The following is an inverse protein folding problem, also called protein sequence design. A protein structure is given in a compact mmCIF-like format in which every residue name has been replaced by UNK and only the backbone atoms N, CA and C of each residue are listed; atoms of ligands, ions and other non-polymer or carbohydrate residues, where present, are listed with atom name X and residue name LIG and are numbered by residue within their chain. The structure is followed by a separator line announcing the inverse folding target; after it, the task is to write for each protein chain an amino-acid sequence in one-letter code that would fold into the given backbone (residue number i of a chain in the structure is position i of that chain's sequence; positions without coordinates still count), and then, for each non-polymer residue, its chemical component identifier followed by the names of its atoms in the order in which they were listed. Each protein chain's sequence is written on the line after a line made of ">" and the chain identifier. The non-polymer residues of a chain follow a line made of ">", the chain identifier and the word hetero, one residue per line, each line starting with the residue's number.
data_IF_577774989615
#
_entry.id   IF_577774989615
#
_cell.length_a   1.000
_cell.length_b   1.000
_cell.length_c   1.000
_cell.angle_alpha   90.00
_cell.angle_beta   90.00
_cell.angle_gamma   90.00
#
_symmetry.space_group_name_H-M   'P 1'
#
loop_
_entity.id
_entity.type
_entity.pdbx_description
1 polymer ?
#
# COMPACT_ATOMS: atom_id res chain seq x y z
N UNK A 1 3.09 -17.39 -5.69
CA UNK A 1 3.94 -16.47 -5.84
C UNK A 1 5.90 -17.49 -6.07
N UNK A 2 6.46 -16.96 -7.32
CA UNK A 2 7.43 -17.76 -7.53
C UNK A 2 9.04 -16.17 -7.69
N UNK A 3 9.75 -16.49 -7.46
CA UNK A 3 11.14 -15.87 -7.53
C UNK A 3 11.48 -16.42 -8.92
N UNK A 4 11.92 -15.28 -9.73
CA UNK A 4 13.17 -15.90 -11.16
C UNK A 4 14.41 -16.00 -10.54
N UNK A 5 15.06 -17.13 -11.13
CA UNK A 5 16.56 -17.79 -11.04
C UNK A 5 17.73 -16.32 -11.12
N UNK A 6 17.48 -15.40 -12.03
CA UNK A 6 17.97 -14.37 -11.92
C UNK A 6 18.15 -13.51 -11.14
N UNK A 7 16.93 -13.62 -10.14
CA UNK A 7 16.54 -12.97 -8.72
C UNK A 7 16.38 -11.61 -9.34
N UNK A 8 15.89 -11.30 -10.54
CA UNK A 8 15.42 -10.02 -10.72
C UNK A 8 14.17 -9.22 -10.88
N UNK A 9 12.96 -10.84 -11.24
CA UNK A 9 12.07 -10.69 -11.52
C UNK A 9 11.10 -11.75 -10.43
N UNK A 10 9.94 -11.08 -9.73
CA UNK A 10 9.05 -11.63 -9.18
C UNK A 10 7.69 -12.08 -9.83
N UNK A 11 7.15 -13.10 -9.96
CA UNK A 11 5.73 -13.35 -10.26
C UNK A 11 4.96 -13.46 -9.19
N UNK A 12 3.66 -12.42 -9.33
CA UNK A 12 2.76 -13.05 -8.38
C UNK A 12 1.01 -12.74 -9.02
N UNK A 13 0.55 -13.52 -7.99
CA UNK A 13 -0.83 -13.49 -8.24
C UNK A 13 -1.22 -12.49 -8.14
N UNK A 14 -2.72 -12.36 -7.92
CA UNK A 14 -3.43 -11.34 -7.69
C UNK A 14 -3.85 -10.45 -6.49
N UNK A 15 -3.39 -11.77 -5.18
CA UNK A 15 -3.46 -11.26 -3.91
C UNK A 15 -2.42 -11.97 -3.38
N UNK A 16 -1.37 -11.59 -2.60
CA UNK A 16 -0.62 -11.57 -2.08
C UNK A 16 -0.09 -10.78 -0.66
N UNK A 17 0.23 -11.59 -0.03
CA UNK A 17 0.97 -11.22 1.20
C UNK A 17 2.66 -10.05 1.13
N UNK A 18 2.37 -9.32 1.95
CA UNK A 18 3.70 -8.26 1.67
C UNK A 18 3.80 -7.89 2.97
N UNK A 19 5.17 -7.31 3.15
CA UNK A 19 5.30 -5.98 4.08
C UNK A 19 5.54 -5.24 3.42
N UNK A 20 5.36 -4.01 5.00
CA UNK A 20 5.76 -2.80 4.74
C UNK A 20 6.72 -2.30 6.17
N UNK A 21 7.97 -2.79 6.06
CA UNK A 21 8.73 -3.10 7.03
C UNK A 21 9.32 -1.50 8.18
N UNK A 22 9.25 -0.43 7.07
CA UNK A 22 9.51 1.03 7.62
C UNK A 22 8.16 1.21 8.32
N UNK A 23 6.90 1.05 7.99
CA UNK A 23 5.51 1.30 8.68
C UNK A 23 5.63 0.12 9.85
N UNK A 24 6.00 -0.51 9.97
CA UNK A 24 6.05 -1.48 11.01
C UNK A 24 5.08 -2.90 10.85
N UNK A 25 3.92 -3.14 9.54
CA UNK A 25 3.37 -3.80 9.39
C UNK A 25 3.87 -5.04 8.69
N UNK A 26 4.25 -6.00 9.45
CA UNK A 26 4.71 -7.16 8.85
C UNK A 26 4.46 -8.55 8.20
N UNK A 27 2.84 -8.16 8.02
CA UNK A 27 2.25 -8.63 7.13
C UNK A 27 0.64 -8.06 6.56
N UNK A 28 0.48 -7.70 5.52
CA UNK A 28 -1.02 -7.47 4.87
C UNK A 28 -1.18 -7.63 3.38
N UNK A 29 -2.77 -7.99 3.83
CA UNK A 29 -2.65 -8.68 2.32
C UNK A 29 -2.88 -8.19 1.17
N UNK A 30 -2.40 -7.95 0.11
CA UNK A 30 -3.03 -6.94 -0.78
C UNK A 30 -3.24 -7.50 -2.28
N UNK A 31 -3.99 -6.53 -3.19
CA UNK A 31 -5.00 -7.42 -4.36
C UNK A 31 -3.90 -5.62 -5.00
N UNK A 32 -3.44 -7.01 -5.81
CA UNK A 32 -2.83 -6.53 -7.39
C UNK A 32 -3.99 -5.51 -8.28
N UNK A 33 -3.89 -4.49 -8.26
CA UNK A 33 -4.73 -3.72 -9.49
C UNK A 33 -4.22 -2.73 -10.42
N UNK A 34 -4.06 -3.36 -11.41
CA UNK A 34 -3.40 -2.68 -12.76
C UNK A 34 -3.97 -1.80 -13.38
N UNK A 35 -5.50 -1.13 -13.06
CA UNK A 35 -6.21 -0.31 -13.42
C UNK A 35 -5.77 0.96 -12.35
N UNK A 36 -4.96 0.67 -11.56
CA UNK A 36 -5.16 1.89 -10.56
C UNK A 36 -3.32 2.05 -10.82
N UNK A 37 -2.58 3.37 -10.90
CA UNK A 37 -1.47 4.06 -11.18
C UNK A 37 -0.96 3.90 -9.83
N UNK A 38 -1.93 4.65 -8.47
CA UNK A 38 -1.06 4.25 -7.83
C UNK A 38 -1.23 3.40 -6.07
N UNK A 39 -0.24 2.77 -5.41
CA UNK A 39 -1.08 2.01 -4.37
C UNK A 39 -1.85 2.78 -3.49
N UNK A 40 -2.66 2.33 -2.92
CA UNK A 40 -3.63 2.59 -2.01
C UNK A 40 -3.67 2.01 -0.26
N UNK A 41 -3.54 2.23 0.75
CA UNK A 41 -3.54 1.27 1.74
C UNK A 41 -4.57 1.89 2.57
N UNK A 42 -5.29 0.92 2.96
CA UNK A 42 -6.97 1.45 3.95
C UNK A 42 -6.58 1.82 5.27
N UNK A 43 -6.52 3.63 5.98
CA UNK A 43 -5.92 3.85 7.03
C UNK A 43 -7.17 4.56 7.65
N UNK A 44 -7.37 4.66 8.54
CA UNK A 44 -8.19 5.68 9.81
C UNK A 44 -7.56 6.33 10.55
N UNK A 45 -8.33 7.81 11.39
CA UNK A 45 -7.73 7.95 12.56
C UNK A 45 -6.41 8.85 11.46
N UNK A 46 -6.34 9.65 10.81
CA UNK A 46 -5.28 9.69 9.79
C UNK A 46 -4.76 11.14 10.30
N UNK A 47 -4.06 11.80 11.33
CA UNK A 47 -3.49 12.86 11.41
C UNK A 47 -1.88 13.68 11.19
N UNK A 48 -2.11 14.52 10.72
CA UNK A 48 -1.00 15.17 10.30
C UNK A 48 -0.23 16.17 11.66
N UNK A 49 1.21 15.76 11.89
CA UNK A 49 1.98 15.98 12.98
C UNK A 49 3.36 16.39 12.26
N UNK A 50 4.06 17.42 13.39
CA UNK A 50 5.39 17.65 12.73
C UNK A 50 5.43 19.11 12.08
N UNK A 51 6.31 19.56 12.28
CA UNK A 51 6.98 20.96 11.68
C UNK A 51 6.17 20.77 10.02
N UNK A 52 5.74 22.05 9.78
CA UNK A 52 5.30 22.51 8.97
C UNK A 52 5.94 22.25 7.44
N UNK A 53 7.48 22.38 7.69
CA UNK A 53 8.22 22.39 6.69
C UNK A 53 9.22 20.97 6.39
N UNK A 54 8.57 19.57 7.47
CA UNK A 54 8.33 18.41 6.80
C UNK A 54 7.65 17.64 7.71
N UNK A 55 6.48 17.92 7.44
CA UNK A 55 5.03 17.32 7.58
C UNK A 55 5.09 15.92 8.02
N UNK A 56 4.42 15.20 8.80
CA UNK A 56 4.16 13.85 8.99
C UNK A 56 2.65 13.49 9.03
N UNK A 57 2.59 12.41 9.01
CA UNK A 57 1.19 11.56 9.13
C UNK A 57 1.37 10.71 10.40
N UNK A 58 0.64 10.21 10.87
CA UNK A 58 0.33 9.17 11.55
C UNK A 58 -1.21 8.48 11.41
N UNK A 59 -1.07 7.04 11.49
CA UNK A 59 -2.59 6.81 11.61
C UNK A 59 -2.42 5.22 11.39
N UNK A 60 -3.82 4.39 11.19
CA UNK A 60 -4.09 3.28 12.25
C UNK A 60 -4.48 2.86 11.02
N UNK A 61 -3.92 1.32 11.30
CA UNK A 61 -3.99 -0.26 10.27
C UNK A 61 -4.38 -1.23 10.60
N UNK A 62 -5.53 -2.02 10.08
CA UNK A 62 -6.11 -3.31 10.49
C UNK A 62 -5.75 -4.28 9.45
N UNK A 63 -4.49 -4.78 9.08
CA UNK A 63 -3.80 -5.39 8.50
C UNK A 63 -4.77 -6.52 7.83
N UNK A 64 -5.36 -7.63 8.78
CA UNK A 64 -6.61 -8.65 8.42
C UNK A 64 -7.70 -8.26 8.42
N UNK A 65 -8.58 -8.82 7.09
CA UNK A 65 -9.20 -8.09 7.27
C UNK A 65 -10.66 -9.16 8.39
N UNK A 66 -11.24 -8.73 9.18
CA UNK A 66 -12.44 -9.36 9.80
C UNK A 66 -11.71 -9.40 11.48
N UNK A 67 -10.53 -8.82 11.18
CA UNK A 67 -10.05 -9.07 12.74
C UNK A 67 -9.30 -7.78 12.89
N UNK A 68 -10.84 -6.76 13.55
CA UNK A 68 -10.21 -5.63 14.00
C UNK A 68 -9.46 -4.89 15.72
N UNK A 69 -9.90 -6.48 16.03
CA UNK A 69 -8.87 -6.34 17.12
C UNK A 69 -7.20 -6.41 16.53
N UNK A 70 -6.46 -6.77 15.58
CA UNK A 70 -5.47 -6.18 15.42
C UNK A 70 -5.43 -5.20 14.43
N UNK A 71 -4.17 -4.09 15.33
CA UNK A 71 -4.22 -3.16 15.14
C UNK A 71 -2.83 -2.27 14.97
N UNK A 72 -2.64 -1.71 14.01
CA UNK A 72 -1.10 -1.31 13.98
C UNK A 72 -1.27 0.43 13.60
N UNK A 73 -0.24 1.04 14.46
CA UNK A 73 -0.34 2.44 14.61
C UNK A 73 1.42 2.62 13.48
N UNK A 74 1.41 3.55 12.89
CA UNK A 74 1.93 3.75 11.78
C UNK A 74 2.09 5.41 11.45
N UNK A 75 3.01 5.80 11.37
CA UNK A 75 3.72 7.06 11.07
C UNK A 75 5.06 7.16 9.81
N UNK A 76 4.78 8.07 8.99
CA UNK A 76 5.53 8.21 7.90
C UNK A 76 5.75 9.99 7.36
N UNK A 77 6.84 10.44 6.77
CA UNK A 77 6.56 11.53 6.02
C UNK A 77 5.67 11.63 4.89
N UNK A 78 4.85 12.72 5.16
CA UNK A 78 3.76 13.34 3.80
C UNK A 78 4.79 13.74 2.69
N UNK A 79 4.90 12.79 1.68
CA UNK A 79 5.44 13.28 -0.08
C UNK A 79 4.82 14.53 -0.75
N UNK A 80 3.23 13.77 -0.95
CA UNK A 80 2.51 14.80 -1.61
C UNK A 80 0.87 14.37 -1.36
N UNK A 81 -0.19 15.32 -1.70
CA UNK A 81 -1.21 15.44 -1.48
C UNK A 81 -1.79 15.23 -2.56
N UNK A 82 -2.38 14.03 -2.90
CA UNK A 82 -3.06 14.39 -4.55
C UNK A 82 -4.78 14.21 -4.37
N UNK A 83 -5.76 14.50 -5.41
CA UNK A 83 -6.73 14.32 -5.81
C UNK A 83 -7.08 12.61 -6.46
N UNK A 84 -7.64 11.76 -5.47
CA UNK A 84 -7.77 10.30 -6.10
C UNK A 84 -9.51 9.99 -6.36
N UNK A 85 -9.76 10.55 -8.15
CA UNK A 85 -10.87 10.32 -8.50
C UNK A 85 -11.69 8.46 -8.38
N UNK A 86 -12.54 7.70 -7.69
CA UNK A 86 -12.59 6.35 -7.58
C UNK A 86 -13.62 6.35 -8.78
N UNK A 87 -14.07 5.07 -9.35
CA UNK A 87 -14.58 4.72 -10.82
C UNK A 87 -16.41 5.22 -10.80
N UNK A 88 -16.72 5.43 -9.60
CA UNK A 88 -17.90 5.95 -9.02
C UNK A 88 -17.99 7.25 -9.14
N UNK A 89 -17.03 8.21 -9.85
CA UNK A 89 -16.85 9.40 -9.91
C UNK A 89 -16.65 10.54 -8.60
N UNK A 90 -16.32 10.35 -7.92
CA UNK A 90 -16.05 10.38 -6.06
C UNK A 90 -14.61 10.75 -6.08
N UNK A 91 -14.55 12.21 -5.83
CA UNK A 91 -13.09 12.73 -5.70
C UNK A 91 -12.71 12.42 -4.13
N UNK A 92 -11.73 12.18 -3.55
CA UNK A 92 -10.78 12.38 -2.34
C UNK A 92 -9.82 12.89 -2.57
N UNK A 93 -8.94 13.64 -1.44
CA UNK A 93 -7.83 14.10 -1.23
C UNK A 93 -7.29 13.39 -0.50
N UNK A 94 -5.96 12.73 -0.83
CA UNK A 94 -5.10 11.74 -0.09
C UNK A 94 -3.85 12.30 0.43
N UNK A 95 -3.28 11.89 1.05
CA UNK A 95 -2.19 11.98 1.75
C UNK A 95 -1.22 10.84 0.78
N UNK A 96 0.65 11.49 0.18
CA UNK A 96 0.69 9.99 -0.23
C UNK A 96 2.43 9.99 0.41
N UNK A 97 2.88 8.73 0.90
CA UNK A 97 3.89 8.96 1.58
C UNK A 97 4.41 7.51 0.87
N UNK A 98 5.50 7.24 1.24
CA UNK A 98 6.38 6.48 0.39
C UNK A 98 7.59 5.87 1.39
N UNK A 99 7.12 4.36 0.91
CA UNK A 99 7.66 3.09 1.89
C UNK A 99 8.32 1.90 1.25
N UNK A 100 8.89 1.15 2.04
CA UNK A 100 9.76 0.26 1.15
C UNK A 100 8.60 -1.35 1.27
N UNK A 101 8.60 -1.52 0.12
CA UNK A 101 8.09 -2.68 -0.21
C UNK A 101 8.55 -4.20 -0.22
N UNK A 102 8.04 -5.21 0.31
CA UNK A 102 9.46 -6.44 1.14
C UNK A 102 8.17 -7.50 0.74
N UNK A 103 8.73 -8.60 0.05
CA UNK A 103 7.97 -9.36 -0.89
C UNK A 103 9.29 -10.62 -0.96
N UNK A 104 8.60 -11.69 -0.83
CA UNK A 104 10.04 -12.72 -0.75
C UNK A 104 11.31 -12.31 -0.76
N UNK A 105 11.66 -11.37 0.27
CA UNK A 105 13.16 -11.22 0.52
C UNK A 105 13.55 -9.94 -0.69
N UNK A 106 12.48 -9.77 -1.27
CA UNK A 106 12.67 -8.24 -2.14
C UNK A 106 12.07 -7.15 -1.66
N UNK A 107 13.04 -6.09 -1.97
CA UNK A 107 12.69 -4.75 -1.04
C UNK A 107 12.47 -3.43 -2.36
N UNK A 108 11.92 -2.44 -2.15
CA UNK A 108 11.85 -1.70 -3.31
C UNK A 108 11.29 -0.57 -2.83
N UNK A 109 11.78 1.01 -3.22
CA UNK A 109 10.51 1.78 -2.43
C UNK A 109 9.31 2.33 -3.75
N UNK A 110 8.01 2.59 -3.30
CA UNK A 110 6.73 2.45 -3.65
C UNK A 110 6.34 3.65 -2.82
N UNK A 111 5.24 4.27 -3.50
CA UNK A 111 4.50 5.33 -3.43
C UNK A 111 3.31 5.08 -2.83
N UNK A 112 2.33 5.25 -1.52
CA UNK A 112 1.06 4.42 -1.42
C UNK A 112 0.05 6.05 -0.96
N UNK A 113 -0.83 6.07 -1.48
CA UNK A 113 -1.90 6.80 -0.58
C UNK A 113 -2.71 6.34 0.45
N UNK A 114 -2.92 7.03 1.06
CA UNK A 114 -3.78 6.34 2.10
C UNK A 114 -5.41 6.89 1.92
N UNK A 115 -6.31 5.80 2.15
CA UNK A 115 -7.51 6.08 1.91
C UNK A 115 -8.33 5.57 3.27
N UNK A 116 -9.09 6.46 4.10
CA UNK A 116 -9.99 5.84 5.01
C UNK A 116 -11.43 5.44 4.49
N UNK A 117 -11.46 4.19 3.20
CA UNK A 117 -12.77 3.90 2.54
C UNK A 117 -13.13 2.60 3.09
N UNK A 118 -14.24 2.70 4.02
CA UNK A 118 -14.51 1.42 4.56
C UNK A 118 -15.35 0.59 3.58
N UNK A 119 -15.10 0.60 2.27
CA UNK A 119 -15.88 -0.19 1.72
C UNK A 119 -14.44 -1.51 0.62
N UNK A 120 -13.40 -0.90 1.45
CA UNK A 120 -12.28 -1.20 0.53
C UNK A 120 -12.40 -3.07 1.62
N UNK A 121 -12.52 -3.86 0.44
CA UNK A 121 -12.65 -5.24 1.03
C UNK A 121 -10.98 -5.85 0.89
N UNK A 122 -10.03 -5.31 0.05
CA UNK A 122 -8.83 -5.43 0.67
C UNK A 122 -8.22 -3.97 1.30
N UNK A 123 -6.90 -4.71 2.25
CA UNK A 123 -6.52 -3.54 2.94
C UNK A 123 -5.60 -2.97 1.99
N UNK A 124 -5.01 -3.50 1.50
CA UNK A 124 -4.16 -2.73 0.76
C UNK A 124 -4.20 -3.21 -0.94
N UNK A 125 -4.21 -1.98 -1.79
CA UNK A 125 -3.96 -2.44 -3.46
C UNK A 125 -3.03 -2.15 -3.83
N UNK A 126 -2.13 -2.61 -4.67
CA UNK A 126 -0.68 -2.25 -5.27
C UNK A 126 -0.93 -2.32 -6.60
N UNK A 127 -0.54 -0.86 -6.90
CA UNK A 127 -0.93 0.24 -8.08
C UNK A 127 -0.06 -0.55 -9.50
N UNK A 128 -0.06 0.45 -10.45
CA UNK A 128 0.79 -0.29 -11.63
C UNK A 128 2.30 0.09 -11.37
N UNK A 129 2.50 1.43 -10.30
CA UNK A 129 3.91 2.15 -10.48
C UNK A 129 4.86 1.22 -9.77
N UNK A 130 3.79 0.51 -8.57
CA UNK A 130 4.53 -0.22 -7.47
C UNK A 130 5.15 -1.51 -8.04
N UNK A 131 4.58 -1.77 -9.29
CA UNK A 131 4.95 -3.78 -10.35
C UNK A 131 5.97 -3.21 -10.92
N UNK A 132 5.80 -1.82 -12.17
CA UNK A 132 6.40 -1.91 -13.18
C UNK A 132 7.08 -2.74 -13.31
N UNK A 133 8.91 -2.44 -13.03
CA UNK A 133 10.02 -3.55 -13.92
C UNK A 133 10.10 -4.56 -12.82
N UNK A 134 9.56 -4.66 -11.60
CA UNK A 134 9.80 -5.79 -10.56
C UNK A 134 9.29 -7.04 -10.32
N UNK A 135 7.68 -6.68 -11.28
CA UNK A 135 6.83 -8.12 -10.90
C UNK A 135 6.28 -8.27 -12.18
N UNK A 136 6.25 -9.80 -12.34
CA UNK A 136 5.03 -10.03 -13.48
C UNK A 136 4.10 -10.74 -12.75
N UNK A 137 2.74 -10.73 -13.05
CA UNK A 137 1.51 -11.13 -12.62
C UNK A 137 1.26 -12.00 -13.56
N UNK A 138 0.82 -13.49 -12.57
CA UNK A 138 0.73 -14.74 -13.14
C UNK A 138 -0.77 -14.71 -12.11
N UNK A 139 -1.76 -14.82 -13.71
CA UNK A 139 -3.21 -15.49 -13.16
C UNK A 139 -3.28 -16.46 -12.01
N UNK A 140 -3.43 -16.68 -11.29
CA UNK A 140 -4.31 -17.71 -10.53
C UNK A 140 -5.77 -17.92 -10.40
N UNK A 141 -5.71 -19.48 -10.04
CA UNK A 141 -7.25 -19.49 -9.59
C UNK A 141 -7.44 -19.10 -7.59
#
# INVERSE_FOLDING_TARGET
>A
MSLDKSGSILSFGWEEWVALPQLGLPAIQAKVDTGAKTSALHAYDIEVFGASSKPKVRFMVHPVPGREDIVFACSAEIKDRREVTSSNGESENRYVIETNLLVNGHRWPIEITLSNRATMSNRMLLGRQALKDHISIVATE
#
